data_IF_600486038842
#
_entry.id   IF_600486038842
#
_cell.length_a   1.000
_cell.length_b   1.000
_cell.length_c   1.000
_cell.angle_alpha   90.00
_cell.angle_beta   90.00
_cell.angle_gamma   90.00
#
_symmetry.space_group_name_H-M   'P 1'
#
loop_
_entity.id
_entity.type
_entity.pdbx_description
1 polymer ?
#
# COMPACT_ATOMS: atom_id res chain seq x y z
N UNK A 1 -6.39 -28.62 -7.87
CA UNK A 1 -5.88 -27.18 -7.25
C UNK A 1 -6.21 -27.38 -6.18
N UNK A 2 -4.87 -26.50 -5.29
CA UNK A 2 -5.14 -26.37 -4.29
C UNK A 2 -6.38 -25.49 -3.70
N UNK A 3 -7.33 -24.82 -2.84
CA UNK A 3 -7.80 -23.58 -2.66
C UNK A 3 -6.86 -22.73 -2.01
N UNK A 4 -6.80 -21.46 -2.81
CA UNK A 4 -6.01 -20.48 -2.30
C UNK A 4 -6.71 -19.67 -0.70
N UNK A 5 -6.47 -19.22 -0.20
CA UNK A 5 -6.62 -19.22 1.52
C UNK A 5 -6.82 -17.53 0.89
N UNK A 6 -7.78 -16.99 1.75
CA UNK A 6 -8.31 -15.70 1.67
C UNK A 6 -6.92 -14.49 1.83
N UNK A 7 -5.92 -14.89 2.88
CA UNK A 7 -4.65 -14.47 2.77
C UNK A 7 -4.10 -14.13 1.17
N UNK A 8 -3.75 -15.39 0.79
CA UNK A 8 -3.22 -15.18 -0.54
C UNK A 8 -3.93 -14.53 -1.62
N UNK A 9 -4.83 -14.22 -1.70
CA UNK A 9 -5.79 -13.48 -2.30
C UNK A 9 -5.40 -12.38 -2.07
N UNK A 10 -5.60 -12.07 -0.80
CA UNK A 10 -5.53 -10.61 -0.51
C UNK A 10 -4.38 -10.14 -0.64
N UNK A 11 -2.97 -10.37 -0.65
CA UNK A 11 -1.54 -10.27 -1.00
C UNK A 11 -1.81 -10.49 -2.51
N UNK A 12 -2.02 -10.97 -3.41
CA UNK A 12 -1.84 -11.20 -4.75
C UNK A 12 -2.82 -9.73 -5.35
N UNK A 13 -4.18 -9.67 -4.77
CA UNK A 13 -4.80 -8.27 -5.13
C UNK A 13 -3.96 -7.05 -4.44
N UNK A 14 -3.37 -6.50 -3.23
CA UNK A 14 -2.34 -5.46 -2.96
C UNK A 14 -1.03 -5.70 -4.29
N UNK A 15 -0.71 -6.46 -4.15
CA UNK A 15 0.80 -7.02 -5.87
C UNK A 15 -0.15 -6.32 -7.02
N UNK A 16 -1.40 -6.50 -7.06
CA UNK A 16 -1.91 -6.14 -8.76
C UNK A 16 -2.44 -4.30 -8.67
N UNK A 17 -2.77 -4.40 -7.22
CA UNK A 17 -2.69 -2.92 -6.94
C UNK A 17 -1.77 -1.73 -7.11
N UNK A 18 -1.00 -2.09 -6.18
CA UNK A 18 0.67 -1.76 -6.53
C UNK A 18 1.10 -1.63 -7.97
N UNK A 19 1.23 -2.60 -9.12
CA UNK A 19 1.13 -2.52 -9.88
C UNK A 19 0.96 -1.56 -11.04
N UNK A 20 -0.78 -1.47 -10.46
CA UNK A 20 -1.09 -0.30 -11.19
C UNK A 20 -1.48 0.94 -11.22
N UNK A 21 -0.83 0.87 -9.46
CA UNK A 21 -0.37 2.06 -8.93
C UNK A 21 0.82 2.77 -9.72
N UNK A 22 2.33 2.19 -9.99
CA UNK A 22 3.17 2.39 -10.56
C UNK A 22 2.66 3.26 -12.40
N UNK A 23 1.85 2.46 -12.74
CA UNK A 23 1.36 2.74 -14.10
C UNK A 23 0.54 4.14 -14.06
N UNK A 24 -0.41 4.31 -13.39
CA UNK A 24 -0.91 5.46 -13.05
C UNK A 24 0.02 6.65 -12.70
N UNK A 25 1.06 6.19 -12.15
CA UNK A 25 2.17 7.56 -11.12
C UNK A 25 2.48 8.03 -13.05
N UNK A 26 3.03 7.29 -13.35
CA UNK A 26 3.72 6.94 -14.75
C UNK A 26 3.10 8.27 -15.86
N UNK A 27 1.77 8.13 -15.74
CA UNK A 27 0.44 8.58 -16.88
C UNK A 27 0.42 9.84 -16.10
N UNK A 28 0.24 10.19 -14.44
CA UNK A 28 0.02 11.44 -13.90
C UNK A 28 1.36 12.23 -14.21
N UNK A 29 2.88 11.67 -14.05
CA UNK A 29 4.08 12.28 -14.36
C UNK A 29 3.90 12.50 -15.97
N UNK A 30 3.49 12.18 -16.77
CA UNK A 30 3.57 12.31 -18.36
C UNK A 30 2.34 13.22 -18.33
N UNK A 31 1.59 13.61 -17.80
CA UNK A 31 0.49 14.41 -17.74
C UNK A 31 0.86 15.86 -17.32
N UNK A 32 1.40 15.83 -16.54
CA UNK A 32 1.28 16.77 -15.45
C UNK A 32 3.14 17.51 -16.41
N UNK A 33 3.88 16.62 -16.84
CA UNK A 33 5.17 17.47 -18.06
C UNK A 33 4.56 17.88 -18.99
N UNK A 34 3.49 17.69 -19.47
CA UNK A 34 2.28 17.70 -21.08
C UNK A 34 2.29 18.98 -20.47
N UNK A 35 1.16 19.46 -19.34
CA UNK A 35 0.33 20.62 -18.89
C UNK A 35 1.45 21.88 -18.71
N UNK A 36 2.55 21.52 -17.68
CA UNK A 36 3.69 22.45 -17.71
C UNK A 36 4.71 23.15 -18.46
N UNK A 37 4.00 22.63 -20.03
CA UNK A 37 4.89 23.14 -21.17
C UNK A 37 6.23 23.13 -21.52
N UNK A 38 6.88 22.06 -20.36
CA UNK A 38 8.28 22.02 -20.52
C UNK A 38 8.76 22.29 -18.96
N UNK A 39 8.24 23.15 -18.36
CA UNK A 39 8.87 24.07 -17.33
C UNK A 39 8.30 22.93 -15.98
N UNK A 40 8.55 21.90 -15.84
CA UNK A 40 7.88 21.49 -14.55
C UNK A 40 8.29 22.31 -12.96
N UNK A 41 7.68 22.33 -11.96
CA UNK A 41 8.25 23.41 -10.81
C UNK A 41 9.39 22.08 -10.09
N UNK A 42 10.20 22.19 -9.77
CA UNK A 42 11.22 21.40 -9.43
C UNK A 42 10.99 20.03 -8.36
N UNK A 43 9.51 20.54 -7.76
CA UNK A 43 9.23 19.16 -7.00
C UNK A 43 8.66 18.24 -7.88
N UNK A 44 7.82 18.27 -9.04
CA UNK A 44 7.44 17.49 -10.02
C UNK A 44 8.59 16.36 -10.85
N UNK A 45 10.12 16.98 -10.35
CA UNK A 45 11.36 16.10 -10.85
C UNK A 45 11.52 14.93 -8.95
N UNK A 46 11.83 15.44 -8.19
CA UNK A 46 11.69 14.67 -7.47
C UNK A 46 10.65 14.08 -6.44
N UNK A 47 9.35 14.16 -6.61
CA UNK A 47 8.01 13.03 -6.21
C UNK A 47 8.15 12.29 -6.67
N UNK A 48 8.18 12.34 -8.27
CA UNK A 48 7.62 10.86 -8.98
C UNK A 48 8.72 9.98 -8.53
N UNK A 49 10.09 9.59 -8.39
CA UNK A 49 10.76 8.71 -8.23
C UNK A 49 10.21 8.33 -6.64
N UNK A 50 9.97 9.42 -5.67
CA UNK A 50 9.53 8.82 -4.20
C UNK A 50 8.37 7.66 -4.56
N UNK A 51 7.51 8.45 -4.77
CA UNK A 51 6.13 7.85 -4.83
C UNK A 51 6.16 6.53 -5.66
N UNK A 52 6.93 6.49 -6.95
CA UNK A 52 7.43 5.28 -7.54
C UNK A 52 8.16 4.12 -6.78
N UNK A 53 9.09 4.53 -5.93
CA UNK A 53 9.56 3.78 -5.17
C UNK A 53 8.78 2.96 -3.77
N UNK A 54 7.64 4.33 -3.97
CA UNK A 54 7.03 3.85 -2.66
C UNK A 54 5.58 2.30 -3.27
N UNK A 55 5.66 3.15 -4.54
CA UNK A 55 4.26 1.91 -5.01
C UNK A 55 5.10 0.77 -5.22
N UNK A 56 6.52 0.17 -5.45
CA UNK A 56 7.40 -0.57 -5.92
C UNK A 56 7.60 -1.53 -4.56
N UNK A 57 7.71 -0.76 -3.43
CA UNK A 57 8.04 -0.97 -2.16
C UNK A 57 7.00 -2.20 -1.64
N UNK A 58 5.40 -1.40 -2.04
CA UNK A 58 4.09 -1.82 -1.76
C UNK A 58 3.84 -3.46 -2.43
N UNK A 59 4.85 -3.29 -3.50
CA UNK A 59 4.26 -4.69 -4.68
C UNK A 59 5.25 -5.38 -3.80
N UNK A 60 6.45 -5.50 -3.46
CA UNK A 60 8.02 -5.60 -2.95
C UNK A 60 6.76 -6.65 -1.35
N UNK A 61 6.36 -5.79 -0.51
CA UNK A 61 5.99 -6.04 0.43
C UNK A 61 4.67 -7.20 -0.02
N UNK A 62 4.32 -7.05 -0.43
CA UNK A 62 2.58 -7.65 -0.58
C UNK A 62 3.20 -9.15 -1.40
N UNK A 63 4.26 -9.27 -2.09
CA UNK A 63 4.90 -10.42 -2.22
C UNK A 63 5.40 -10.91 -1.03
N UNK A 64 6.01 -10.46 -0.37
CA UNK A 64 7.01 -11.23 0.95
C UNK A 64 6.05 -11.27 1.85
N UNK A 65 4.62 -11.08 1.59
CA UNK A 65 3.92 -10.97 3.11
C UNK A 65 4.21 -10.26 4.00
N UNK A 66 4.74 -9.06 3.91
CA UNK A 66 5.09 -7.85 4.95
C UNK A 66 3.85 -7.13 5.46
N UNK A 67 3.36 -7.40 6.14
CA UNK A 67 1.96 -6.12 6.24
C UNK A 67 1.97 -4.79 6.65
N UNK A 68 3.04 -5.21 7.50
CA UNK A 68 3.19 -3.85 8.65
C UNK A 68 3.96 -3.07 7.57
N UNK A 69 5.07 -2.84 6.47
CA UNK A 69 5.79 -2.82 5.52
C UNK A 69 4.66 -2.19 4.39
N UNK A 70 3.64 -2.88 3.77
CA UNK A 70 2.48 -2.56 3.12
C UNK A 70 1.98 -1.11 3.61
N UNK A 71 1.51 -1.29 5.52
CA UNK A 71 0.49 -0.50 5.65
C UNK A 71 1.29 0.85 5.70
N UNK A 72 2.63 0.62 5.79
CA UNK A 72 3.73 2.17 5.74
C UNK A 72 4.18 2.57 4.98
N UNK A 73 4.46 1.73 3.70
CA UNK A 73 4.37 2.34 2.16
C UNK A 73 3.41 3.11 1.84
N UNK A 74 2.26 2.31 2.19
CA UNK A 74 0.59 2.49 1.71
C UNK A 74 0.58 4.00 2.26
N UNK A 75 0.45 3.81 3.65
CA UNK A 75 0.25 5.11 4.30
C UNK A 75 0.69 6.87 4.19
N UNK A 76 2.48 6.07 4.15
CA UNK A 76 3.41 7.47 3.50
C UNK A 76 2.81 7.88 2.40
N UNK A 77 2.46 7.26 1.11
CA UNK A 77 2.25 7.44 -0.10
C UNK A 77 0.86 8.10 0.16
N UNK A 78 -0.10 7.99 1.00
CA UNK A 78 -1.53 7.98 1.19
C UNK A 78 -1.30 9.20 1.31
N UNK A 79 -0.91 9.74 2.81
CA UNK A 79 -0.98 11.17 3.88
C UNK A 79 -0.40 12.26 2.90
N UNK A 80 0.34 12.31 2.11
CA UNK A 80 0.31 13.75 1.42
C UNK A 80 -0.12 14.05 -0.20
N UNK A 81 -0.50 12.99 -0.60
CA UNK A 81 -0.78 13.16 -2.07
C UNK A 81 -2.16 11.85 -2.34
N UNK A 82 -2.20 11.17 -1.82
CA UNK A 82 -3.36 10.28 -1.96
C UNK A 82 -5.01 10.47 -1.26
N UNK A 83 -4.86 11.20 -0.19
CA UNK A 83 -5.69 11.91 0.32
C UNK A 83 -6.50 13.30 -0.27
N UNK A 84 -5.22 13.74 -1.47
CA UNK A 84 -5.76 14.61 -1.80
C UNK A 84 -6.29 14.26 -3.39
N UNK A 85 -5.81 13.22 -3.48
CA UNK A 85 -6.50 12.61 -5.05
C UNK A 85 -7.51 11.99 -4.74
N UNK A 86 -7.72 11.44 -3.48
CA UNK A 86 -9.30 10.79 -3.49
C UNK A 86 -10.40 12.21 -3.68
N UNK A 87 -10.26 12.92 -3.75
CA UNK A 87 -11.22 14.27 -3.62
C UNK A 87 -10.91 15.12 -5.45
N UNK A 88 -10.06 14.66 -6.06
CA UNK A 88 -9.89 15.23 -7.26
C UNK A 88 -10.70 14.11 -8.38
N UNK A 89 -11.43 14.73 -10.02
CA UNK A 89 -11.98 14.08 -10.35
C UNK A 89 -10.89 13.47 -11.28
N UNK A 90 -11.32 12.27 -12.02
CA UNK A 90 -10.60 11.92 -13.11
C UNK A 90 -9.67 10.89 -12.83
N UNK A 91 -8.89 10.60 -13.70
CA UNK A 91 -8.33 9.52 -13.36
C UNK A 91 -6.81 9.78 -12.29
N UNK A 92 -6.70 10.95 -11.76
CA UNK A 92 -5.99 11.33 -10.63
C UNK A 92 -6.84 10.14 -9.01
N UNK A 93 -7.71 10.35 -8.96
CA UNK A 93 -8.69 9.54 -7.91
C UNK A 93 -8.25 8.12 -8.11
N UNK A 94 -7.76 7.25 -8.91
CA UNK A 94 -7.95 5.92 -8.59
C UNK A 94 -6.32 6.06 -8.16
N UNK A 95 -5.34 6.83 -8.03
CA UNK A 95 -4.18 6.70 -6.96
C UNK A 95 -4.36 7.15 -5.88
N UNK A 96 -5.13 8.02 -5.26
CA UNK A 96 -5.92 8.08 -3.63
C UNK A 96 -6.87 6.37 -3.12
N UNK A 97 -7.74 6.39 -4.07
CA UNK A 97 -8.41 4.90 -3.65
C UNK A 97 -7.92 3.71 -3.59
N UNK A 98 -6.83 3.53 -4.46
CA UNK A 98 -5.94 2.26 -4.81
C UNK A 98 -4.62 2.48 -3.72
N UNK A 99 -4.50 3.54 -2.84
CA UNK A 99 -3.27 3.98 -1.73
C UNK A 99 -4.13 3.34 -0.53
N UNK A 100 -5.05 3.81 -0.55
CA UNK A 100 -6.43 3.52 0.18
C UNK A 100 -6.88 2.03 0.42
N UNK A 101 -7.00 1.34 -0.41
CA UNK A 101 -7.14 0.12 -0.68
C UNK A 101 -5.58 -0.73 -0.06
N UNK A 102 -4.39 -0.40 -0.24
CA UNK A 102 -3.44 -1.13 -0.23
C UNK A 102 -3.20 -0.66 1.51
N UNK A 103 -3.63 -0.02 1.94
CA UNK A 103 -3.25 -0.01 3.20
C UNK A 103 -4.28 -0.53 3.94
N UNK A 104 -5.99 -0.65 3.76
CA UNK A 104 -6.76 -1.35 4.44
C UNK A 104 -6.32 -2.87 3.80
N UNK A 105 -5.78 -3.36 2.78
CA UNK A 105 -5.35 -4.58 3.21
C UNK A 105 -3.93 -4.58 3.64
N UNK A 106 -2.97 -4.25 3.69
CA UNK A 106 -1.98 -4.33 5.45
C UNK A 106 -2.80 -4.62 6.30
N UNK A 107 -3.70 -3.68 6.38
CA UNK A 107 -4.33 -3.76 8.30
C UNK A 107 -5.23 -4.91 8.17
N UNK A 108 -5.89 -5.36 6.93
CA UNK A 108 -6.33 -6.99 6.84
C UNK A 108 -5.36 -8.06 7.39
N UNK A 109 -4.40 -7.98 6.85
CA UNK A 109 -3.44 -8.67 6.39
C UNK A 109 -2.57 -8.89 7.70
N UNK A 110 -2.41 -7.92 8.27
CA UNK A 110 -1.96 -7.87 9.94
C UNK A 110 -2.92 -8.34 11.04
N UNK A 111 -3.79 -8.27 10.98
CA UNK A 111 -4.76 -8.55 11.81
C UNK A 111 -5.29 -10.17 11.73
N UNK A 112 -4.97 -10.41 10.79
CA UNK A 112 -5.72 -11.98 10.17
C UNK A 112 -4.19 -12.67 10.66
N UNK A 113 -2.90 -12.15 11.05
CA UNK A 113 -1.67 -12.52 11.55
C UNK A 113 -1.77 -12.49 13.24
N UNK A 114 -2.08 -11.63 13.81
CA UNK A 114 -2.85 -11.57 15.23
C UNK A 114 -3.32 -13.17 15.74
N UNK A 115 -4.63 -13.34 14.66
CA UNK A 115 -5.09 -14.68 15.43
C UNK A 115 -4.32 -15.73 15.53
N UNK A 116 -3.07 -15.97 15.20
CA UNK A 116 -2.42 -17.25 15.24
C UNK A 116 -1.28 -16.94 15.95
N UNK A 117 -1.14 -15.86 17.49
CA UNK A 117 0.01 -15.92 18.31
C UNK A 117 -1.34 -16.29 19.30
N UNK A 118 -0.93 -17.53 19.56
CA UNK A 118 -1.61 -17.78 21.21
C UNK A 118 -0.64 -17.11 21.75
N UNK A 119 -1.39 -16.40 23.09
CA UNK A 119 -0.74 -16.20 24.00
C UNK A 119 -0.12 -17.74 24.53
N UNK A 120 1.04 -17.79 25.51
CA UNK A 120 1.23 -18.85 25.97
C UNK A 120 0.22 -19.17 27.02
N UNK A 121 -0.51 -20.41 27.46
CA UNK A 121 -1.57 -20.30 28.26
C UNK A 121 -1.11 -19.82 29.14
N UNK A 122 -1.70 -18.60 30.62
CA UNK A 122 -1.00 -18.18 31.80
C UNK A 122 -0.91 -20.07 32.48
N UNK A 123 0.24 -20.40 32.31
CA UNK A 123 0.42 -21.73 34.02
C UNK A 123 0.12 -21.14 34.70
N UNK A 124 -0.98 -21.42 35.43
CA UNK A 124 -1.12 -21.10 36.56
C UNK A 124 -0.14 -21.46 37.44
N UNK A 125 0.88 -19.95 38.28
CA UNK A 125 2.11 -20.23 39.17
C UNK A 125 1.18 -20.48 39.78
N UNK A 126 1.86 -22.17 40.73
CA UNK A 126 0.88 -22.55 41.65
C UNK A 126 0.73 -21.62 43.20
N UNK A 127 -0.20 -21.83 43.66
CA UNK A 127 -0.94 -21.68 44.73
C UNK A 127 -0.21 -22.55 45.95
N UNK A 128 0.69 -22.94 46.31
CA UNK A 128 1.20 -24.09 46.89
C UNK A 128 1.53 -23.68 47.92
N UNK A 129 0.39 -23.01 49.23
CA UNK A 129 0.23 -23.19 50.39
C UNK A 129 -0.74 -23.74 51.23
#
# INVERSE_FOLDING_TARGET
MGRMTGRTVLRWAAGLMALFLLVLWAFLVRFLFQESGQQPAPALIFLPPFFFGLAAWCGVAAIRDEPVLLVLAGGLSLVPTGVFFLFMPGFARWIGILNLGLVIAGVILLRSSGEGRGEPPVTEWGAST
#
